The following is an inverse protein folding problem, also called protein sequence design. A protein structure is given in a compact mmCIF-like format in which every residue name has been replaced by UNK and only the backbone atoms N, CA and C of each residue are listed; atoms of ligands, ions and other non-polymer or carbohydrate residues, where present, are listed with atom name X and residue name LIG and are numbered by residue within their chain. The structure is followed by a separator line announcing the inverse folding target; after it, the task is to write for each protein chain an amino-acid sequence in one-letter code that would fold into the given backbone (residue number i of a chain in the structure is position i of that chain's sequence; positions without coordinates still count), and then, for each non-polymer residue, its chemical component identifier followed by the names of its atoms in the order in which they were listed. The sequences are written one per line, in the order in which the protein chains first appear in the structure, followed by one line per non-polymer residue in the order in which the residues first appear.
data_IF_859251338443
#
_entry.id   IF_859251338443
#
_cell.length_a   1.000
_cell.length_b   1.000
_cell.length_c   1.000
_cell.angle_alpha   90.00
_cell.angle_beta   90.00
_cell.angle_gamma   90.00
#
_symmetry.space_group_name_H-M   'P 1'
#
loop_
_entity.id
_entity.type
_entity.pdbx_description
1 polymer ?
#
# COMPACT_ATOMS: atom_id res chain seq x y z
N UNK A 1 -16.64 13.36 13.08
CA UNK A 1 -17.30 12.62 13.26
C UNK A 1 -16.83 10.98 12.60
N UNK A 2 -16.59 9.88 13.47
CA UNK A 2 -15.66 9.06 13.23
C UNK A 2 -16.07 7.98 11.84
N UNK A 3 -14.89 7.17 11.45
CA UNK A 3 -15.05 6.46 9.91
C UNK A 3 -16.41 5.53 10.04
N UNK A 4 -16.29 4.39 11.43
CA UNK A 4 -17.36 4.26 11.77
C UNK A 4 -19.01 4.44 11.71
N UNK A 5 -19.12 5.54 12.14
CA UNK A 5 -19.89 6.29 12.17
C UNK A 5 -20.57 6.74 10.84
N UNK A 6 -19.59 6.99 9.51
CA UNK A 6 -19.78 7.66 8.40
C UNK A 6 -20.24 6.30 7.87
N UNK A 7 -19.89 4.97 8.02
CA UNK A 7 -20.55 3.65 7.64
C UNK A 7 -21.34 3.50 7.86
N UNK A 8 -21.67 3.64 9.18
CA UNK A 8 -23.25 3.07 9.83
C UNK A 8 -24.09 3.60 9.12
N UNK A 9 -24.19 5.81 9.01
CA UNK A 9 -25.21 6.00 8.31
C UNK A 9 -24.95 5.54 7.02
N UNK A 10 -24.41 5.22 5.99
CA UNK A 10 -24.33 5.18 4.56
C UNK A 10 -25.19 3.69 4.72
N UNK A 11 -25.19 2.66 5.46
CA UNK A 11 -25.52 1.84 5.57
C UNK A 11 -27.05 1.55 5.74
N UNK A 12 -27.28 2.41 6.50
CA UNK A 12 -28.95 2.65 7.38
C UNK A 12 -29.87 3.39 6.04
N UNK A 13 -28.76 4.56 5.45
CA UNK A 13 -29.22 4.91 4.13
C UNK A 13 -29.70 4.19 3.25
N UNK A 14 -28.88 3.43 2.58
CA UNK A 14 -29.33 2.14 1.45
C UNK A 14 -29.81 0.90 2.02
N UNK A 15 -29.91 0.53 3.53
CA UNK A 15 -31.15 0.11 3.84
C UNK A 15 -32.51 0.64 3.52
N UNK A 16 -32.99 2.08 4.31
CA UNK A 16 -33.83 2.56 3.67
C UNK A 16 -34.52 2.49 2.44
N UNK A 17 -33.31 2.78 1.62
CA UNK A 17 -33.87 2.84 0.71
C UNK A 17 -33.97 1.68 -0.77
N UNK A 18 -33.29 0.67 0.22
CA UNK A 18 -33.64 -0.53 -0.66
C UNK A 18 -35.46 -1.41 0.08
N UNK A 19 -35.54 -1.22 1.26
CA UNK A 19 -36.51 -1.50 1.58
C UNK A 19 -37.92 -0.82 1.32
N UNK A 20 -37.56 0.87 1.16
CA UNK A 20 -38.73 1.40 0.33
C UNK A 20 -39.26 1.16 -0.74
N UNK A 21 -37.83 1.03 -1.41
CA UNK A 21 -38.61 0.41 -3.04
C UNK A 21 -39.28 -0.64 -3.23
N UNK A 22 -38.46 -2.13 -2.13
CA UNK A 22 -39.29 -2.93 -2.04
C UNK A 22 -40.44 -3.41 -1.24
N UNK A 23 -40.69 -2.05 -0.94
CA UNK A 23 -42.03 -1.81 -0.11
C UNK A 23 -43.13 -1.14 -1.07
N UNK A 24 -42.56 -0.34 -2.26
CA UNK A 24 -43.46 0.43 -3.14
C UNK A 24 -43.71 -0.85 -3.74
N UNK A 25 -43.01 -1.19 -4.43
CA UNK A 25 -43.31 -2.75 -5.47
C UNK A 25 -44.60 -3.44 -4.54
N UNK A 26 -44.48 -4.06 -3.73
CA UNK A 26 -45.52 -4.93 -2.67
C UNK A 26 -46.36 -4.13 -2.37
N UNK A 27 -46.33 -2.83 -2.40
CA UNK A 27 -47.68 -2.14 -2.16
C UNK A 27 -48.68 -1.81 -3.65
N UNK A 28 -48.08 -2.02 -4.24
CA UNK A 28 -48.55 -1.98 -6.16
C UNK A 28 -49.24 -3.35 -6.44
N UNK A 29 -48.34 -4.11 -6.22
CA UNK A 29 -48.69 -5.81 -5.78
C UNK A 29 -50.35 -5.87 -5.26
N UNK A 30 -50.05 -5.74 -3.84
CA UNK A 30 -51.27 -5.97 -3.03
C UNK A 30 -52.07 -4.77 -3.30
N UNK A 31 -52.08 -3.77 -4.06
CA UNK A 31 -53.08 -2.74 -4.45
C UNK A 31 -53.71 -3.32 -5.68
N UNK A 32 -52.90 -3.85 -6.66
CA UNK A 32 -53.60 -4.69 -7.66
C UNK A 32 -54.19 -5.82 -7.74
N UNK A 33 -53.86 -7.10 -6.95
CA UNK A 33 -54.63 -7.56 -6.01
C UNK A 33 -55.71 -7.39 -5.76
N UNK A 34 -55.68 -6.61 -4.54
CA UNK A 34 -57.61 -6.70 -3.50
C UNK A 34 -58.12 -5.92 -4.94
N UNK A 35 -57.87 -5.09 -5.69
CA UNK A 35 -58.52 -4.51 -6.89
C UNK A 35 -59.32 -5.68 -7.57
N UNK A 36 -57.83 -6.51 -8.16
CA UNK A 36 -58.75 -7.79 -9.49
C UNK A 36 -59.38 -8.35 -7.87
N UNK A 37 -59.12 -9.33 -7.35
CA UNK A 37 -60.43 -9.60 -6.19
C UNK A 37 -61.38 -9.19 -6.04
N UNK A 38 -61.73 -8.01 -5.86
CA UNK A 38 -62.47 -7.42 -5.63
C UNK A 38 -63.73 -7.20 -7.26
N UNK A 39 -62.62 -7.13 -8.61
CA UNK A 39 -63.68 -7.09 -9.30
C UNK A 39 -64.29 -8.63 -10.20
N UNK A 40 -63.66 -9.63 -9.71
CA UNK A 40 -63.89 -10.92 -9.55
C UNK A 40 -64.57 -11.30 -8.40
N UNK A 41 -65.17 -10.75 -7.58
CA UNK A 41 -65.98 -10.92 -6.45
C UNK A 41 -67.30 -10.28 -6.92
N UNK A 42 -67.69 -8.68 -8.05
CA UNK A 42 -68.37 -8.17 -8.26
C UNK A 42 -68.71 -8.92 -9.56
N UNK A 43 -68.16 -9.88 -10.39
CA UNK A 43 -68.29 -10.59 -11.37
C UNK A 43 -69.37 -11.70 -11.32
N UNK A 44 -68.73 -12.80 -10.32
CA UNK A 44 -69.30 -13.59 -9.88
C UNK A 44 -71.07 -13.46 -9.07
N UNK A 45 -71.53 -12.00 -9.12
CA UNK A 45 -72.72 -11.28 -8.80
C UNK A 45 -73.84 -11.45 -10.32
N UNK A 46 -73.02 -10.98 -11.31
CA UNK A 46 -73.26 -11.28 -12.66
C UNK A 46 -74.75 -12.25 -12.51
N UNK A 47 -74.29 -13.33 -13.13
CA UNK A 47 -75.40 -14.32 -13.15
C UNK A 47 -76.75 -14.51 -12.00
N UNK A 48 -76.58 -14.41 -11.25
CA UNK A 48 -77.28 -14.15 -10.03
C UNK A 48 -78.50 -12.78 -10.47
N UNK A 49 -77.45 -11.71 -10.92
CA UNK A 49 -78.57 -10.47 -11.03
C UNK A 49 -79.34 -10.35 -12.67
N UNK A 50 -78.78 -11.45 -13.30
CA UNK A 50 -79.33 -11.53 -14.96
C UNK A 50 -80.68 -12.70 -14.71
N UNK A 51 -80.08 -13.79 -13.67
CA UNK A 51 -81.52 -14.39 -13.32
C UNK A 51 -82.31 -13.79 -12.62
N UNK A 52 -82.24 -12.91 -11.47
CA UNK A 52 -83.01 -11.72 -10.85
C UNK A 52 -83.81 -11.08 -12.16
N UNK A 53 -83.08 -10.28 -12.94
CA UNK A 53 -83.63 -9.71 -14.08
C UNK A 53 -84.95 -10.27 -15.19
N UNK A 54 -84.73 -11.27 -15.18
CA UNK A 54 -85.61 -12.39 -16.27
C UNK A 54 -86.47 -12.27 -15.49
N UNK A 55 -87.01 -12.40 -14.17
CA UNK A 55 -88.17 -12.85 -13.41
C UNK A 55 -89.04 -11.49 -13.25
N UNK A 56 -88.25 -9.94 -13.80
CA UNK A 56 -89.18 -9.02 -13.52
C UNK A 56 -89.93 -8.62 -14.88
N UNK A 57 -91.17 -8.58 -14.06
CA UNK A 57 -92.33 -8.36 -15.16
C UNK A 57 -92.56 -6.95 -15.85
N UNK A 58 -92.28 -6.76 -17.59
CA UNK A 58 -91.94 -5.44 -18.82
C UNK A 58 -92.47 -4.50 -18.11
N UNK A 59 -93.75 -4.39 -17.83
CA UNK A 59 -95.15 -3.70 -17.77
C UNK A 59 -94.94 -2.77 -15.85
N UNK A 60 -93.40 -2.47 -15.70
CA UNK A 60 -93.73 -1.92 -14.27
C UNK A 60 -93.24 -0.28 -14.54
N UNK A 61 -94.18 0.73 -13.85
CA UNK A 61 -94.34 2.02 -14.12
C UNK A 61 -92.99 2.36 -13.54
N UNK A 62 -92.33 1.80 -12.43
CA UNK A 62 -91.26 2.55 -11.84
C UNK A 62 -90.13 1.50 -11.67
N UNK A 63 -89.20 1.60 -11.17
CA UNK A 63 -87.82 0.18 -11.01
C UNK A 63 -87.93 -0.41 -10.19
N UNK A 64 -87.43 -1.28 -10.24
CA UNK A 64 -87.75 -2.68 -8.94
C UNK A 64 -86.77 -2.61 -8.07
N UNK A 65 -87.57 -2.73 -6.77
CA UNK A 65 -86.15 -2.49 -5.70
C UNK A 65 -85.49 -3.66 -5.52
N UNK A 66 -84.58 -4.49 -5.61
CA UNK A 66 -83.91 -5.45 -5.56
C UNK A 66 -82.87 -5.36 -4.05
N UNK A 67 -83.94 -6.56 -3.32
CA UNK A 67 -83.45 -6.89 -1.73
C UNK A 67 -83.26 -8.15 -1.75
N UNK A 68 -82.58 -9.07 -2.48
CA UNK A 68 -82.01 -10.08 -2.25
C UNK A 68 -80.17 -10.01 -2.26
N UNK A 69 -79.71 -8.57 -2.76
CA UNK A 69 -78.41 -9.07 -2.56
C UNK A 69 -77.75 -8.63 -1.02
N UNK A 70 -76.19 -9.46 -1.35
CA UNK A 70 -75.64 -9.02 -0.53
C UNK A 70 -75.38 -7.46 0.38
N UNK A 71 -75.98 -7.31 1.88
CA UNK A 71 -75.70 -5.74 2.22
C UNK A 71 -74.32 -4.92 1.73
N UNK A 72 -73.17 -5.68 1.26
CA UNK A 72 -71.97 -5.29 1.08
C UNK A 72 -71.61 -4.52 -0.82
N UNK A 73 -72.86 -4.85 -1.32
CA UNK A 73 -72.63 -4.33 -2.82
C UNK A 73 -74.35 -3.77 -2.92
N UNK A 74 -74.14 -2.42 -3.88
CA UNK A 74 -75.58 -1.86 -4.11
C UNK A 74 -75.46 -2.10 -5.63
N UNK A 75 -76.33 -2.28 -6.63
CA UNK A 75 -76.70 -2.46 -7.94
C UNK A 75 -77.64 -1.71 -8.49
N UNK A 76 -77.26 -1.19 -9.28
CA UNK A 76 -78.48 -0.21 -10.45
C UNK A 76 -78.33 -0.85 -11.52
N UNK A 77 -79.46 -1.31 -12.48
CA UNK A 77 -79.04 -1.51 -13.35
C UNK A 77 -80.47 -0.84 -14.18
N UNK A 78 -79.73 -0.09 -15.54
CA UNK A 78 -80.05 0.50 -16.75
C UNK A 78 -80.32 0.19 -17.79
N UNK A 79 -81.52 0.45 -18.41
CA UNK A 79 -81.49 -0.26 -19.95
C UNK A 79 -82.08 0.90 -20.76
N UNK A 80 -81.37 1.10 -21.87
CA UNK A 80 -82.02 2.10 -22.99
C UNK A 80 -82.22 3.56 -22.49
N UNK A 81 -81.43 3.77 -20.99
CA UNK A 81 -80.87 5.30 -20.57
C UNK A 81 -81.90 5.31 -19.30
N UNK A 82 -82.61 4.18 -18.95
CA UNK A 82 -83.54 4.42 -17.87
C UNK A 82 -83.37 3.17 -16.62
N UNK A 83 -83.07 3.29 -15.14
CA UNK A 83 -83.38 2.64 -14.19
C UNK A 83 -84.43 1.77 -14.45
N UNK A 84 -84.20 -0.20 -14.56
CA UNK A 84 -84.89 -1.05 -14.27
C UNK A 84 -84.85 -1.42 -13.20
N UNK A 85 -83.85 -1.55 -12.62
CA UNK A 85 -83.84 -2.54 -11.07
C UNK A 85 -82.89 -1.35 -10.09
N UNK A 86 -82.59 -1.24 -9.15
CA UNK A 86 -82.14 -0.29 -7.82
C UNK A 86 -82.44 -1.22 -6.76
N UNK A 87 -81.33 -0.74 -5.86
CA UNK A 87 -80.76 -1.44 -4.51
C UNK A 87 -81.61 -0.07 -3.65
N UNK A 88 -81.98 0.28 -2.85
CA UNK A 88 -82.31 1.06 -2.32
C UNK A 88 -81.79 2.44 -1.37
N UNK A 89 -79.88 1.68 -0.80
CA UNK A 89 -78.78 2.36 -0.93
C UNK A 89 -77.79 3.00 -2.18
N UNK A 90 -78.45 2.99 -3.31
CA UNK A 90 -77.46 2.86 -4.14
C UNK A 90 -77.12 4.52 -4.46
N UNK A 91 -75.96 5.02 -4.51
CA UNK A 91 -75.92 6.01 -4.55
C UNK A 91 -76.22 7.05 -5.49
N UNK A 92 -76.25 8.59 -4.92
CA UNK A 92 -77.98 8.99 -6.12
C UNK A 92 -76.27 9.96 -7.16
N UNK A 93 -76.28 9.00 -7.73
CA UNK A 93 -75.27 9.39 -9.16
C UNK A 93 -76.02 9.74 -10.40
N UNK A 94 -75.64 10.39 -11.25
CA UNK A 94 -75.87 10.76 -12.63
C UNK A 94 -75.72 9.44 -13.55
N UNK A 95 -76.71 9.40 -14.34
CA UNK A 95 -76.63 8.09 -15.65
C UNK A 95 -75.61 7.75 -16.27
N UNK A 96 -74.85 9.02 -16.52
CA UNK A 96 -73.89 8.98 -17.58
C UNK A 96 -72.20 9.41 -16.92
N UNK A 97 -72.24 9.17 -15.25
CA UNK A 97 -70.96 9.30 -14.83
C UNK A 97 -69.96 8.15 -15.34
N UNK A 98 -68.72 7.99 -15.65
CA UNK A 98 -67.79 7.32 -15.72
C UNK A 98 -67.45 6.50 -14.71
N UNK A 99 -66.96 5.22 -14.80
CA UNK A 99 -66.10 4.78 -14.35
C UNK A 99 -65.39 5.31 -13.13
N UNK A 100 -65.52 5.15 -11.85
CA UNK A 100 -65.04 5.66 -11.02
C UNK A 100 -65.38 5.18 -9.16
N UNK A 101 -64.85 6.07 -8.34
CA UNK A 101 -65.12 6.54 -7.35
C UNK A 101 -66.11 7.40 -7.06
N UNK A 102 -66.97 7.25 -5.99
CA UNK A 102 -68.16 8.36 -5.70
C UNK A 102 -68.07 7.98 -4.21
N UNK A 103 -68.95 8.60 -3.89
CA UNK A 103 -69.35 8.59 -2.09
C UNK A 103 -70.87 7.94 -1.76
N UNK A 104 -70.78 7.32 -0.84
CA UNK A 104 -72.24 7.09 -0.68
C UNK A 104 -72.13 6.91 0.94
N UNK A 105 -73.02 8.14 1.60
CA UNK A 105 -73.50 8.02 2.73
C UNK A 105 -72.26 8.45 4.23
N UNK A 106 -71.06 9.03 3.98
CA UNK A 106 -69.46 9.12 4.45
C UNK A 106 -68.62 8.75 3.93
N UNK A 107 -68.70 7.44 3.08
CA UNK A 107 -67.45 6.18 2.89
C UNK A 107 -68.02 6.53 1.54
N UNK A 108 -66.29 5.91 0.55
CA UNK A 108 -66.02 5.78 -0.59
C UNK A 108 -66.54 4.34 -1.25
N UNK A 109 -67.30 4.76 -2.42
CA UNK A 109 -67.52 3.06 -2.95
C UNK A 109 -66.79 3.46 -4.40
N UNK A 110 -66.99 1.66 -4.79
CA UNK A 110 -66.16 1.49 -6.26
C UNK A 110 -67.64 1.41 -7.19
N UNK A 111 -67.22 1.85 -8.46
CA UNK A 111 -68.28 1.72 -9.63
C UNK A 111 -68.03 0.93 -10.51
N UNK A 112 -68.36 -0.10 -10.72
CA UNK A 112 -68.17 -0.75 -11.71
C UNK A 112 -69.26 -1.32 -12.50
N UNK A 113 -69.30 -1.27 -14.19
CA UNK A 113 -70.06 -1.19 -14.88
C UNK A 113 -69.50 -1.91 -15.41
N UNK A 114 -70.71 -3.07 -15.59
CA UNK A 114 -70.76 -4.50 -16.51
C UNK A 114 -71.98 -4.58 -17.31
N UNK A 115 -71.63 -5.42 -18.79
CA UNK A 115 -72.92 -5.64 -19.90
C UNK A 115 -73.65 -7.01 -19.37
N UNK A 116 -74.67 -6.98 -19.45
CA UNK A 116 -75.66 -7.96 -18.96
C UNK A 116 -75.83 -9.12 -20.11
N UNK A 117 -74.82 -10.10 -20.58
CA UNK A 117 -75.39 -10.80 -21.54
C UNK A 117 -76.69 -11.21 -22.09
N UNK A 118 -77.36 -10.99 -22.94
CA UNK A 118 -78.74 -11.80 -23.14
C UNK A 118 -79.68 -10.25 -23.29
N UNK A 119 -79.27 -8.88 -22.52
CA UNK A 119 -80.68 -8.01 -23.04
C UNK A 119 -79.43 -6.61 -23.11
N UNK A 120 -79.97 -5.43 -23.09
CA UNK A 120 -79.27 -4.10 -23.98
C UNK A 120 -79.41 -3.44 -22.13
N UNK A 121 -78.88 -4.24 -21.54
CA UNK A 121 -78.54 -3.35 -20.01
C UNK A 121 -77.34 -3.36 -19.62
N UNK A 122 -77.21 -2.32 -18.96
CA UNK A 122 -75.45 -2.17 -17.79
C UNK A 122 -75.89 -2.47 -16.21
N UNK A 123 -75.46 -3.43 -15.59
CA UNK A 123 -75.20 -3.14 -14.33
C UNK A 123 -74.08 -2.38 -13.76
N UNK A 124 -74.67 -1.37 -13.03
CA UNK A 124 -73.88 -0.79 -12.48
C UNK A 124 -73.77 -1.14 -10.86
N UNK A 125 -72.29 -1.52 -10.24
CA UNK A 125 -72.15 -2.19 -9.04
C UNK A 125 -71.57 -1.10 -7.89
N UNK A 126 -71.88 -0.78 -7.20
CA UNK A 126 -71.23 -0.21 -5.66
C UNK A 126 -70.37 -1.14 -5.07
N UNK A 127 -69.35 -0.82 -4.61
CA UNK A 127 -68.78 -2.21 -3.70
C UNK A 127 -67.89 -0.74 -2.61
N UNK A 128 -68.05 -1.49 -1.39
CA UNK A 128 -67.45 -0.98 -0.17
C UNK A 128 -65.85 -0.95 -0.59
N UNK A 129 -65.42 0.48 -0.28
CA UNK A 129 -63.57 0.64 -1.36
C UNK A 129 -63.31 -0.07 0.15
N UNK A 130 -63.68 0.01 1.58
CA UNK A 130 -63.07 -0.24 3.19
C UNK A 130 -62.35 -1.65 2.90
N UNK A 131 -63.30 -2.74 2.33
CA UNK A 131 -62.36 -4.23 1.74
C UNK A 131 -60.64 -4.01 1.24
N UNK A 132 -60.59 -3.44 0.29
CA UNK A 132 -59.20 -2.22 -0.23
C UNK A 132 -58.15 -1.26 0.45
N UNK A 133 -58.81 -0.21 1.15
CA UNK A 133 -58.74 0.59 1.88
C UNK A 133 -57.71 0.22 3.23
N UNK A 134 -58.57 -0.74 4.06
CA UNK A 134 -58.30 -0.87 5.47
C UNK A 134 -56.75 -1.73 5.52
N UNK A 135 -56.93 -2.99 4.49
CA UNK A 135 -55.39 -3.90 4.30
C UNK A 135 -54.26 -2.45 3.92
N UNK A 136 -54.23 -1.76 3.14
CA UNK A 136 -53.35 -0.85 2.67
C UNK A 136 -53.35 0.19 3.97
N UNK A 137 -53.90 1.14 4.73
CA UNK A 137 -53.43 1.41 6.00
C UNK A 137 -53.16 0.83 7.11
N UNK A 138 -53.17 -0.84 6.88
CA UNK A 138 -52.71 -1.83 8.09
C UNK A 138 -51.27 -1.90 7.46
N UNK A 139 -50.83 -2.05 6.15
CA UNK A 139 -49.55 -2.25 5.58
C UNK A 139 -48.50 -1.14 5.86
N UNK A 140 -49.18 0.16 5.64
CA UNK A 140 -48.53 1.59 5.60
C UNK A 140 -48.19 1.60 7.00
N UNK A 141 -48.74 1.22 8.71
CA UNK A 141 -48.47 1.49 9.54
C UNK A 141 -47.83 0.49 9.72
N UNK A 142 -47.55 -1.07 9.39
CA UNK A 142 -46.44 -1.62 9.52
C UNK A 142 -45.20 -1.21 8.88
N UNK A 143 -44.98 -0.76 7.82
CA UNK A 143 -44.02 0.15 6.79
C UNK A 143 -43.44 1.33 7.86
N UNK A 144 -44.52 1.95 8.51
CA UNK A 144 -43.74 2.89 9.48
C UNK A 144 -43.10 2.64 10.63
N UNK A 145 -43.25 1.74 11.03
CA UNK A 145 -42.57 0.70 12.03
C UNK A 145 -41.34 0.10 11.57
N UNK A 146 -41.50 -1.18 10.51
CA UNK A 146 -40.48 -1.69 9.93
C UNK A 146 -39.41 -1.13 9.47
N UNK A 147 -39.42 0.39 8.95
CA UNK A 147 -38.65 0.90 7.76
C UNK A 147 -37.34 1.15 9.23
N UNK A 148 -37.93 2.16 10.22
CA UNK A 148 -37.00 2.30 11.31
C UNK A 148 -36.41 1.20 11.96
N UNK A 149 -37.44 0.41 12.19
CA UNK A 149 -36.48 -0.83 12.89
C UNK A 149 -35.05 -1.70 11.96
N UNK A 150 -35.45 -1.63 11.06
CA UNK A 150 -34.56 -2.27 10.23
C UNK A 150 -33.11 -1.67 9.52
N UNK A 151 -33.58 -0.14 9.32
CA UNK A 151 -32.38 0.77 9.39
C UNK A 151 -31.54 1.05 10.37
N UNK A 152 -31.79 0.92 11.98
CA UNK A 152 -31.55 0.93 13.35
C UNK A 152 -30.88 -0.41 13.30
N UNK A 153 -31.30 -1.47 12.92
CA UNK A 153 -30.42 -2.44 13.54
C UNK A 153 -29.54 -2.55 11.88
N UNK A 154 -30.06 -2.42 11.11
CA UNK A 154 -28.68 -2.08 9.91
C UNK A 154 -27.60 -0.87 10.64
N UNK A 155 -27.83 -0.06 11.00
CA UNK A 155 -26.70 0.65 11.50
C UNK A 155 -26.07 0.49 12.66
N UNK A 156 -26.62 -0.23 13.42
CA UNK A 156 -25.78 -0.95 14.70
C UNK A 156 -24.95 -2.05 14.36
N UNK A 157 -25.78 -3.18 13.55
CA UNK A 157 -24.62 -4.08 13.30
C UNK A 157 -23.63 -3.29 12.32
N UNK A 158 -23.45 -2.64 11.40
CA UNK A 158 -22.49 -2.23 10.30
C UNK A 158 -21.35 -1.34 11.65
N UNK A 159 -22.01 -0.75 12.35
CA UNK A 159 -21.31 0.07 13.46
C UNK A 159 -20.13 -1.19 14.44
N UNK A 160 -21.11 -2.21 14.71
CA UNK A 160 -20.31 -3.08 15.48
C UNK A 160 -19.25 -3.94 14.06
N UNK A 161 -19.82 -4.45 13.41
CA UNK A 161 -18.83 -5.11 12.60
C UNK A 161 -17.51 -4.15 12.10
N UNK A 162 -17.85 -2.93 11.62
CA UNK A 162 -16.70 -1.99 11.52
C UNK A 162 -16.30 -1.78 12.57
N UNK A 163 -16.37 -1.71 13.75
CA UNK A 163 -15.56 -1.40 14.71
C UNK A 163 -14.27 -2.54 15.02
N UNK A 164 -15.14 -4.08 14.69
CA UNK A 164 -14.16 -5.21 14.59
C UNK A 164 -12.94 -5.08 13.19
N UNK A 165 -13.17 -4.91 12.17
CA UNK A 165 -12.63 -4.82 11.10
C UNK A 165 -11.58 -3.72 10.86
N UNK A 166 -12.09 -2.49 11.51
CA UNK A 166 -10.86 -1.53 11.42
C UNK A 166 -10.28 -1.34 13.14
N UNK A 167 -10.10 -2.08 13.97
CA UNK A 167 -9.22 -2.21 14.76
C UNK A 167 -8.39 -2.76 14.88
N UNK A 168 -8.07 -3.97 14.27
CA UNK A 168 -6.71 -3.79 13.70
C UNK A 168 -5.51 -3.06 12.69
N UNK A 169 -6.16 -2.13 12.06
CA UNK A 169 -5.68 -0.95 11.72
C UNK A 169 -5.39 0.54 12.26
N UNK A 170 -6.31 0.55 13.28
CA UNK A 170 -5.73 1.01 14.21
C UNK A 170 -4.52 0.90 15.14
N UNK A 171 -4.54 -0.54 15.19
CA UNK A 171 -3.41 -0.74 16.34
C UNK A 171 -2.26 -0.50 15.23
N UNK A 172 -2.00 -1.22 14.30
CA UNK A 172 -1.06 -0.96 13.11
C UNK A 172 -0.44 0.85 13.12
N UNK A 173 -1.91 1.38 12.81
CA UNK A 173 -1.08 2.33 12.59
C UNK A 173 -0.35 3.69 14.19
N UNK A 174 -1.56 2.97 15.02
CA UNK A 174 -0.47 3.63 16.23
C UNK A 174 0.90 3.04 16.54
N UNK A 175 0.83 1.60 16.35
CA UNK A 175 2.28 1.00 16.18
C UNK A 175 3.28 1.92 15.13
N UNK A 176 2.59 2.22 14.06
CA UNK A 176 3.88 2.65 13.01
C UNK A 176 4.14 3.72 13.31
N UNK A 177 3.29 5.07 13.81
CA UNK A 177 3.12 6.09 14.79
C UNK A 177 4.21 6.49 16.01
N UNK A 178 4.19 5.17 16.91
CA UNK A 178 4.91 5.01 17.32
C UNK A 178 6.34 4.70 17.14
N UNK A 179 6.67 3.96 16.54
CA UNK A 179 8.15 4.10 15.50
C UNK A 179 8.45 4.95 15.10
N UNK A 180 7.67 5.57 14.48
CA UNK A 180 8.08 7.18 13.88
C UNK A 180 8.03 8.27 14.63
N UNK A 181 8.26 8.35 15.64
CA UNK A 181 8.39 9.12 16.90
C UNK A 181 9.89 8.97 17.36
N UNK A 182 10.38 8.01 16.82
CA UNK A 182 11.82 7.63 17.66
C UNK A 182 11.86 6.39 17.99
N UNK A 183 10.45 5.39 18.35
CA UNK A 183 10.79 4.05 19.35
C UNK A 183 11.40 3.34 18.18
N UNK A 184 11.82 2.01 18.38
CA UNK A 184 12.22 1.02 18.51
C UNK A 184 11.96 0.70 16.72
N UNK A 185 12.59 0.54 15.84
CA UNK A 185 12.41 0.81 14.43
C UNK A 185 12.65 -1.02 14.05
N UNK A 186 13.41 -1.85 15.10
CA UNK A 186 12.94 -3.44 14.99
C UNK A 186 11.58 -4.20 15.92
N UNK A 187 10.93 -3.20 16.54
CA UNK A 187 9.23 -3.75 17.29
C UNK A 187 8.64 -4.45 16.09
N UNK A 188 7.96 -5.47 16.70
CA UNK A 188 7.40 -6.31 15.65
C UNK A 188 5.99 -5.35 15.51
N UNK A 189 5.30 -5.19 14.36
CA UNK A 189 4.20 -5.07 13.64
C UNK A 189 2.95 -5.50 14.28
N UNK A 190 1.84 -5.36 14.91
CA UNK A 190 1.13 -6.09 15.28
C UNK A 190 0.11 -6.59 14.19
N UNK A 191 0.25 -7.65 14.03
CA UNK A 191 -1.06 -8.55 13.01
C UNK A 191 0.01 -8.83 11.97
N UNK A 192 1.70 -9.08 11.70
CA UNK A 192 2.48 -9.21 10.79
C UNK A 192 2.47 -10.64 10.54
N UNK A 193 1.52 -11.54 11.78
CA UNK A 193 1.70 -12.96 11.58
C UNK A 193 0.39 -13.17 10.36
N UNK A 194 -0.28 -12.20 10.03
CA UNK A 194 -1.92 -12.95 9.64
C UNK A 194 -1.92 -12.82 8.53
N UNK A 195 -2.47 -14.05 7.59
CA UNK A 195 -2.49 -13.92 6.05
C UNK A 195 -3.99 -13.30 5.16
N UNK A 196 -3.92 -12.08 6.12
CA UNK A 196 -4.88 -11.31 5.14
C UNK A 196 -4.45 -9.90 4.65
N UNK A 197 -4.70 -9.20 4.18
CA UNK A 197 -4.53 -7.52 3.49
C UNK A 197 -4.13 -6.79 4.34
N UNK A 198 -4.52 -6.73 5.79
CA UNK A 198 -3.32 -6.45 6.78
C UNK A 198 -2.34 -6.70 7.60
N UNK A 199 -1.96 -7.81 7.50
CA UNK A 199 -0.75 -8.78 7.59
C UNK A 199 0.21 -8.71 6.37
N UNK A 200 -0.35 -9.14 5.15
CA UNK A 200 0.66 -8.39 4.33
C UNK A 200 1.12 -6.25 4.07
N UNK A 201 0.30 -5.70 4.54
CA UNK A 201 0.88 -4.52 5.04
C UNK A 201 1.27 -4.01 6.10
N UNK A 202 1.67 -4.92 7.37
CA UNK A 202 2.04 -4.86 8.28
C UNK A 202 3.40 -5.40 8.01
N UNK A 203 3.65 -6.89 7.34
CA UNK A 203 5.11 -7.46 6.98
C UNK A 203 5.93 -6.21 5.68
N UNK A 204 4.88 -5.66 5.31
CA UNK A 204 6.14 -4.48 3.94
C UNK A 204 6.62 -3.21 5.31
N UNK A 205 5.58 -2.58 6.02
CA UNK A 205 6.24 -1.51 7.04
C UNK A 205 7.10 -2.15 7.77
N UNK A 206 6.95 -3.24 8.36
CA UNK A 206 8.09 -3.86 8.72
C UNK A 206 9.30 -4.19 8.22
N UNK A 207 9.32 -4.70 6.96
CA UNK A 207 10.51 -4.78 5.71
C UNK A 207 11.18 -3.30 5.65
N UNK A 208 10.26 -2.10 5.55
CA UNK A 208 10.61 -0.79 5.70
C UNK A 208 11.37 -0.15 6.79
N UNK A 209 10.91 -0.57 8.15
CA UNK A 209 11.12 -0.27 9.42
C UNK A 209 12.98 -0.99 9.44
N UNK A 210 12.97 -2.28 9.15
CA UNK A 210 14.10 -2.94 9.24
C UNK A 210 15.33 -2.44 8.25
N UNK A 211 14.99 -2.04 6.80
CA UNK A 211 16.04 -1.13 6.46
C UNK A 211 16.44 0.11 6.97
N UNK A 212 15.37 0.72 7.48
CA UNK A 212 15.76 2.13 8.17
C UNK A 212 16.77 1.35 9.07
N UNK A 213 16.61 0.74 10.29
CA UNK A 213 16.91 0.28 11.56
C UNK A 213 18.59 0.10 11.05
N UNK A 214 18.74 -1.10 9.28
CA UNK A 214 20.33 -1.44 9.06
C UNK A 214 20.86 0.05 9.02
N UNK A 215 20.37 1.03 8.44
CA UNK A 215 21.29 2.39 7.65
C UNK A 215 21.51 3.12 9.13
N UNK A 216 20.54 3.20 9.92
CA UNK A 216 20.49 3.97 11.09
C UNK A 216 22.08 3.43 11.91
N UNK A 217 21.92 1.80 11.99
CA UNK A 217 22.96 1.29 13.15
C UNK A 217 24.79 1.54 12.18
N UNK A 218 24.49 1.59 11.12
CA UNK A 218 25.34 1.66 10.27
C UNK A 218 25.97 2.93 10.20
N UNK A 219 25.00 3.72 10.28
CA UNK A 219 25.42 5.18 10.65
C UNK A 219 25.75 5.83 11.64
N UNK A 220 25.44 5.25 12.74
CA UNK A 220 26.46 5.24 14.33
C UNK A 220 27.26 4.66 14.28
N UNK A 221 27.64 3.66 13.97
CA UNK A 221 28.40 2.66 14.49
C UNK A 221 29.50 3.18 13.43
N UNK A 222 29.36 3.77 12.16
CA UNK A 222 30.40 4.83 11.47
C UNK A 222 30.77 5.71 12.39
N UNK A 223 29.56 6.55 12.68
CA UNK A 223 29.83 7.91 13.35
C UNK A 223 30.63 7.42 14.39
N UNK A 224 30.91 6.59 15.01
CA UNK A 224 31.48 6.44 16.52
C UNK A 224 33.01 6.21 16.26
N UNK A 225 32.72 5.23 15.21
CA UNK A 225 34.79 4.53 14.36
C UNK A 225 35.14 5.81 13.89
N UNK A 226 34.49 6.46 13.20
CA UNK A 226 35.44 7.82 12.48
C UNK A 226 35.73 8.54 13.92
N UNK A 227 34.39 8.90 15.02
CA UNK A 227 35.18 10.17 16.10
C UNK A 227 36.26 9.47 16.80
N UNK A 228 36.26 8.05 16.72
CA UNK A 228 37.12 7.55 17.67
C UNK A 228 38.80 7.54 17.00
N UNK A 229 39.01 7.31 15.67
CA UNK A 229 40.30 7.07 14.94
C UNK A 229 40.64 8.78 14.66
N UNK A 230 39.66 9.58 14.48
CA UNK A 230 40.06 11.04 14.91
C UNK A 230 40.77 11.89 15.93
N UNK A 231 39.89 11.07 16.92
CA UNK A 231 40.38 11.85 18.38
C UNK A 231 41.68 11.12 18.77
N UNK A 232 42.20 9.99 18.31
CA UNK A 232 43.53 9.52 18.64
C UNK A 232 44.69 9.87 18.38
N UNK A 233 45.32 10.51 17.12
CA UNK A 233 45.86 11.26 16.36
C UNK A 233 45.73 12.71 17.00
N UNK A 234 44.35 12.80 16.94
CA UNK A 234 44.20 14.51 17.79
C UNK A 234 44.98 14.48 18.78
N UNK A 235 44.87 13.70 19.82
CA UNK A 235 45.69 13.65 21.33
C UNK A 235 47.11 13.47 20.91
N UNK A 236 47.22 12.30 20.40
CA UNK A 236 49.27 12.00 20.28
C UNK A 236 49.49 13.64 19.38
N UNK A 237 49.09 14.05 18.48
CA UNK A 237 49.90 15.43 18.05
C UNK A 237 49.32 16.32 19.50
N UNK A 238 48.44 16.32 20.34
CA UNK A 238 48.37 17.46 20.82
C UNK A 238 49.54 17.18 22.07
N UNK A 239 49.74 16.04 22.91
CA UNK A 239 50.84 15.45 23.80
C UNK A 239 52.18 15.81 23.56
N UNK A 240 52.00 15.67 22.05
CA UNK A 240 53.57 15.97 21.21
C UNK A 240 53.85 17.59 21.40
N UNK A 241 53.33 18.34 21.26
CA UNK A 241 53.34 19.32 21.41
C UNK A 241 53.27 20.36 22.42
N UNK A 242 52.71 20.04 23.32
CA UNK A 242 52.59 20.25 24.97
C UNK A 242 53.88 19.53 25.28
N UNK A 243 54.45 18.73 25.42
CA UNK A 243 55.99 17.79 25.82
C UNK A 243 56.53 18.85 24.94
N UNK A 244 56.60 19.62 23.48
CA UNK A 244 57.74 20.45 23.28
C UNK A 244 57.81 21.52 23.60
N UNK A 245 56.64 22.16 23.87
CA UNK A 245 56.27 23.19 25.00
C UNK A 245 56.41 23.56 26.10
N UNK A 246 56.96 22.33 26.91
CA UNK A 246 57.65 22.22 28.38
C UNK A 246 58.51 22.17 29.53
N UNK A 247 59.81 22.68 28.40
CA UNK A 247 60.89 22.76 28.64
C UNK A 247 61.77 22.72 27.30
N UNK A 248 63.41 23.35 27.84
CA UNK A 248 64.54 23.74 27.02
C UNK A 248 65.01 22.60 26.06
N UNK A 249 64.82 22.44 24.65
CA UNK A 249 64.83 20.94 24.23
C UNK A 249 66.44 21.26 22.92
N UNK A 250 66.56 20.43 22.81
CA UNK A 250 67.77 20.54 21.13
C UNK A 250 67.28 20.67 19.97
N UNK A 251 67.72 21.40 19.31
CA UNK A 251 66.91 21.68 18.01
C UNK A 251 66.87 20.60 17.32
N UNK A 252 67.29 19.35 17.22
CA UNK A 252 67.16 17.85 16.59
C UNK A 252 65.97 17.52 17.18
N UNK A 253 65.74 17.42 18.41
CA UNK A 253 64.79 16.90 19.50
C UNK A 253 63.24 17.39 18.46
N UNK A 254 63.20 18.93 18.61
CA UNK A 254 62.45 19.65 18.57
C UNK A 254 61.91 19.37 16.72
N UNK A 255 62.97 19.35 16.10
CA UNK A 255 62.46 19.39 14.03
C UNK A 255 61.99 17.77 14.37
N UNK A 256 62.52 16.85 15.47
CA UNK A 256 61.95 15.37 14.93
C UNK A 256 60.50 15.41 15.56
N UNK A 257 59.82 15.79 16.71
CA UNK A 257 58.69 16.05 17.12
C UNK A 257 57.56 16.68 15.91
N UNK A 258 58.19 17.31 15.30
CA UNK A 258 58.09 18.66 14.44
C UNK A 258 57.68 17.71 13.28
N UNK A 259 58.34 16.46 12.89
CA UNK A 259 58.32 15.53 11.94
C UNK A 259 57.03 14.90 12.07
N UNK A 260 57.04 14.60 13.26
CA UNK A 260 55.88 13.13 13.94
C UNK A 260 54.97 13.96 13.90
N UNK A 261 54.96 15.14 14.25
CA UNK A 261 53.50 16.07 13.82
C UNK A 261 52.77 15.88 12.94
N UNK A 262 53.78 16.56 11.71
CA UNK A 262 53.47 16.24 10.60
C UNK A 262 52.89 15.30 9.30
N UNK A 263 53.58 14.35 9.91
CA UNK A 263 53.19 12.65 9.54
C UNK A 263 51.86 12.57 9.94
N UNK A 264 51.26 12.92 11.31
CA UNK A 264 49.63 12.62 11.75
C UNK A 264 48.73 14.06 11.22
N UNK A 265 49.12 14.62 11.09
CA UNK A 265 48.35 15.75 10.23
C UNK A 265 48.41 15.29 8.52
N UNK A 266 48.82 14.60 8.28
CA UNK A 266 48.93 13.96 7.18
C UNK A 266 48.16 12.68 7.13
N UNK A 267 48.43 11.72 8.01
CA UNK A 267 47.22 10.25 8.65
C UNK A 267 45.72 11.52 8.30
N UNK A 268 45.81 12.33 9.03
CA UNK A 268 44.40 12.77 9.27
C UNK A 268 43.71 13.52 8.34
N UNK A 269 44.52 14.24 7.29
CA UNK A 269 44.19 14.41 6.24
C UNK A 269 43.54 13.18 5.39
N UNK A 270 44.45 12.17 5.22
CA UNK A 270 43.89 11.12 4.41
C UNK A 270 42.89 10.36 5.24
N UNK A 271 42.33 10.10 6.44
CA UNK A 271 41.72 9.35 6.90
C UNK A 271 40.07 10.55 6.74
N UNK A 272 40.46 11.71 6.64
CA UNK A 272 39.15 12.72 6.26
C UNK A 272 38.98 12.38 4.81
N UNK A 273 39.91 12.46 3.72
CA UNK A 273 39.88 12.17 2.43
C UNK A 273 38.80 10.72 2.42
N UNK A 274 39.40 9.52 3.07
CA UNK A 274 38.45 8.24 3.01
C UNK A 274 37.14 9.07 3.41
N UNK A 275 36.97 9.34 4.44
CA UNK A 275 35.63 9.56 4.99
C UNK A 275 34.57 10.01 4.18
N UNK A 276 35.27 11.36 3.64
CA UNK A 276 34.12 11.92 2.39
C UNK A 276 34.00 11.12 1.56
N UNK A 277 34.76 9.91 1.16
CA UNK A 277 34.67 9.44 -0.53
C UNK A 277 33.87 8.52 0.18
N UNK A 278 33.76 7.88 1.27
CA UNK A 278 32.64 7.02 1.75
C UNK A 278 31.15 7.31 1.53
N UNK A 279 30.98 8.88 2.12
CA UNK A 279 29.77 9.64 2.61
C UNK A 279 29.33 10.47 0.69
N UNK A 280 30.02 9.96 -0.28
CA UNK A 280 29.40 10.40 -1.37
C UNK A 280 28.33 9.68 -2.03
N UNK A 281 28.02 10.17 -2.75
CA UNK A 281 26.48 9.30 -3.78
C UNK A 281 26.42 9.27 -4.97
N UNK A 282 26.16 8.36 -5.51
CA UNK A 282 26.09 8.19 -6.63
C UNK A 282 25.74 9.07 -8.10
N UNK A 283 25.39 10.13 -7.35
CA UNK A 283 24.97 11.69 -8.27
C UNK A 283 26.34 12.12 -8.70
N UNK A 284 27.51 11.79 -7.66
CA UNK A 284 28.85 12.58 -7.61
C UNK A 284 29.88 12.35 -8.81
N UNK A 285 30.02 11.60 -9.37
CA UNK A 285 30.55 10.58 -10.06
C UNK A 285 31.09 11.77 -11.41
N UNK A 286 31.97 11.98 -11.91
CA UNK A 286 31.83 12.18 -13.16
C UNK A 286 32.71 11.32 -13.81
N UNK A 287 32.45 10.32 -14.72
CA UNK A 287 31.90 9.14 -15.89
C UNK A 287 33.37 10.26 -17.37
N UNK A 288 33.96 9.77 -16.97
CA UNK A 288 35.23 10.00 -18.88
C UNK A 288 35.31 9.03 -18.92
N UNK A 289 35.66 8.69 -20.34
CA UNK A 289 36.70 7.60 -20.69
C UNK A 289 37.93 7.68 -20.40
N UNK A 290 38.61 6.70 -20.14
CA UNK A 290 40.15 6.75 -19.72
C UNK A 290 40.23 5.14 -19.75
N UNK A 291 41.52 4.76 -20.00
CA UNK A 291 42.31 3.56 -20.25
C UNK A 291 42.48 3.02 -18.47
N UNK A 292 42.17 2.45 -17.95
CA UNK A 292 42.06 1.61 -16.70
C UNK A 292 44.17 0.91 -16.72
N UNK A 293 44.20 -0.12 -17.69
CA UNK A 293 45.55 -0.23 -17.29
C UNK A 293 46.65 1.11 -17.16
N UNK A 294 46.33 2.21 -18.04
CA UNK A 294 47.42 3.53 -17.82
C UNK A 294 47.30 3.78 -16.32
N UNK A 295 46.30 3.80 -15.74
CA UNK A 295 46.22 4.57 -14.39
C UNK A 295 46.80 3.58 -13.29
N UNK A 296 46.40 2.09 -13.58
CA UNK A 296 46.89 1.14 -12.56
C UNK A 296 48.39 0.87 -12.91
N UNK A 297 48.99 1.01 -13.82
CA UNK A 297 50.31 1.11 -14.42
C UNK A 297 50.95 1.81 -13.44
N UNK A 298 50.60 3.78 -13.37
CA UNK A 298 51.14 4.66 -12.48
C UNK A 298 51.44 4.73 -11.08
N UNK A 299 50.09 3.79 -10.57
CA UNK A 299 49.66 2.92 -9.17
C UNK A 299 50.65 1.98 -9.07
N UNK A 300 50.80 1.08 -9.61
CA UNK A 300 52.12 0.12 -9.44
C UNK A 300 53.91 0.87 -9.60
N UNK A 301 53.62 1.57 -10.32
CA UNK A 301 55.20 2.39 -10.40
C UNK A 301 55.26 3.36 -8.87
N UNK A 302 54.39 4.29 -8.42
CA UNK A 302 54.63 4.92 -7.57
C UNK A 302 54.93 3.90 -6.37
N UNK A 303 54.38 2.38 -6.34
CA UNK A 303 54.59 1.64 -5.04
C UNK A 303 55.27 1.10 -5.10
N UNK A 304 56.44 0.97 -6.21
CA UNK A 304 57.55 0.76 -6.75
C UNK A 304 59.12 1.58 -5.95
N UNK A 305 58.56 2.87 -6.33
CA UNK A 305 59.47 3.83 -5.42
C UNK A 305 59.41 3.78 -4.50
N UNK A 306 58.08 3.53 -3.12
CA UNK A 306 58.12 3.52 -2.35
C UNK A 306 58.09 2.15 -1.23
N UNK A 307 58.58 1.37 -2.30
CA UNK A 307 58.85 -0.22 -1.37
C UNK A 307 59.45 -1.18 -2.42
N UNK A 308 60.69 -0.15 -2.74
CA UNK A 308 61.75 -1.21 -3.74
C UNK A 308 62.15 -2.84 -3.68
N UNK A 309 62.49 -2.92 -2.45
CA UNK A 309 62.56 -4.69 -1.83
C UNK A 309 61.40 -5.33 -2.11
N UNK A 310 60.51 -4.99 -2.30
CA UNK A 310 58.99 -5.69 -2.70
C UNK A 310 58.95 -6.24 -4.50
N UNK A 311 58.54 -7.97 -4.63
CA UNK A 311 58.62 -7.98 -6.11
C UNK A 311 57.21 -7.16 -6.43
N UNK A 312 57.12 -6.60 -7.40
CA UNK A 312 55.66 -6.03 -7.82
C UNK A 312 55.57 -5.91 -9.38
N UNK A 313 54.69 -6.94 -9.83
CA UNK A 313 54.45 -7.20 -11.21
C UNK A 313 53.14 -6.35 -11.88
N UNK A 314 53.49 -6.19 -13.05
CA UNK A 314 52.16 -5.38 -13.85
C UNK A 314 51.82 -5.77 -14.79
N UNK A 315 50.71 -6.24 -15.27
CA UNK A 315 50.41 -6.79 -16.39
C UNK A 315 48.44 -6.67 -16.76
N UNK A 316 49.17 -6.28 -18.92
CA UNK A 316 47.96 -5.73 -19.07
C UNK A 316 47.06 -6.61 -20.61
N UNK A 317 46.11 -6.96 -20.56
CA UNK A 317 45.62 -7.50 -22.24
C UNK A 317 44.56 -7.01 -22.23
N UNK A 318 44.17 -7.40 -23.87
CA UNK A 318 42.89 -6.99 -24.28
C UNK A 318 42.84 -5.39 -24.23
N UNK A 319 41.44 -4.74 -24.37
CA UNK A 319 40.95 -3.34 -24.60
C UNK A 319 40.42 -2.89 -23.22
N UNK A 320 40.85 -2.03 -22.80
CA UNK A 320 40.79 -1.74 -20.74
C UNK A 320 40.50 -0.56 -20.69
N UNK A 321 39.62 0.44 -21.89
CA UNK A 321 38.78 1.63 -21.64
C UNK A 321 37.43 1.29 -20.90
N UNK A 322 37.36 2.20 -19.71
CA UNK A 322 35.95 2.51 -19.48
C UNK A 322 35.54 3.66 -19.15
N UNK A 323 34.29 3.73 -18.52
CA UNK A 323 33.63 4.91 -18.31
C UNK A 323 33.85 5.39 -16.82
N UNK A 324 34.80 5.84 -16.40
CA UNK A 324 35.47 6.13 -14.84
C UNK A 324 35.56 7.76 -14.36
N UNK A 325 35.89 7.45 -13.31
CA UNK A 325 35.69 9.34 -12.34
C UNK A 325 37.60 8.54 -12.32
N UNK A 326 38.80 9.35 -12.98
CA UNK A 326 40.06 9.15 -12.23
C UNK A 326 40.68 9.25 -10.69
N UNK A 327 39.98 10.50 -10.26
CA UNK A 327 39.98 11.07 -8.95
C UNK A 327 39.47 10.36 -8.17
N UNK A 328 38.29 9.26 -8.15
CA UNK A 328 38.05 7.73 -7.48
C UNK A 328 38.41 7.13 -7.54
N UNK A 329 38.68 6.59 -8.88
CA UNK A 329 40.26 5.39 -8.97
C UNK A 329 41.38 5.27 -8.17
N UNK A 330 41.92 6.36 -8.27
CA UNK A 330 43.08 6.45 -7.78
C UNK A 330 43.17 5.87 -6.50
N UNK A 331 42.16 6.37 -5.78
CA UNK A 331 42.27 6.11 -4.22
C UNK A 331 42.01 4.51 -4.17
N UNK A 332 41.05 3.70 -4.87
CA UNK A 332 40.96 2.23 -5.37
C UNK A 332 42.29 1.61 -5.31
N UNK A 333 43.04 2.28 -6.15
CA UNK A 333 44.27 1.60 -6.31
C UNK A 333 45.62 1.91 -5.21
N UNK A 334 45.27 2.63 -4.99
CA UNK A 334 46.36 3.44 -3.83
C UNK A 334 45.58 2.46 -2.56
N UNK A 335 44.39 1.92 -2.34
CA UNK A 335 43.92 1.41 -1.07
C UNK A 335 44.53 -0.26 -1.23
N UNK A 336 44.04 -1.01 -2.65
CA UNK A 336 44.35 -2.23 -2.66
C UNK A 336 45.85 -2.48 -2.85
N UNK A 337 46.87 -1.34 -3.32
CA UNK A 337 48.16 -1.64 -3.35
C UNK A 337 48.33 -1.47 -1.80
N UNK A 338 48.71 -0.87 -1.51
CA UNK A 338 48.52 0.14 0.50
C UNK A 338 48.03 -1.38 1.37
N UNK A 339 47.02 -2.05 0.91
CA UNK A 339 46.46 -3.21 1.38
C UNK A 339 47.43 -4.31 1.77
N UNK A 340 47.88 -4.23 0.41
CA UNK A 340 48.96 -5.55 -0.18
C UNK A 340 50.31 -5.33 0.37
N UNK A 341 50.64 -4.49 0.56
CA UNK A 341 51.91 -3.71 0.91
C UNK A 341 52.19 -4.02 2.67
N UNK A 342 50.97 -3.38 3.08
CA UNK A 342 50.66 -3.79 4.89
C UNK A 342 50.54 -5.22 5.50
N UNK A 343 49.82 -6.07 4.72
CA UNK A 343 49.34 -7.27 5.20
C UNK A 343 50.14 -8.33 4.58
N UNK A 344 50.48 -7.72 3.41
CA UNK A 344 51.54 -9.54 2.19
C UNK A 344 52.27 -9.94 2.90
N UNK A 345 52.69 -9.42 4.06
CA UNK A 345 54.09 -9.68 4.71
C UNK A 345 55.25 -9.75 4.21
N UNK A 346 55.61 -8.63 2.92
CA UNK A 346 56.27 -9.01 2.27
C UNK A 346 56.45 -9.84 0.98
N UNK A 347 55.38 -10.28 0.84
CA UNK A 347 55.04 -11.39 -0.34
C UNK A 347 54.48 -10.76 -1.70
N UNK A 348 55.29 -11.71 -2.51
CA UNK A 348 55.19 -10.64 -4.14
C UNK A 348 53.68 -10.27 -4.32
N UNK A 349 53.48 -9.46 -5.00
CA UNK A 349 52.11 -8.37 -5.43
C UNK A 349 51.94 -8.58 -6.72
N UNK A 350 51.25 -9.35 -8.00
CA UNK A 350 50.65 -9.12 -9.05
C UNK A 350 49.51 -8.81 -9.36
N UNK A 351 49.61 -7.47 -9.81
CA UNK A 351 48.48 -6.34 -10.27
C UNK A 351 48.18 -7.03 -12.10
N UNK A 352 47.17 -7.14 -12.39
CA UNK A 352 46.78 -7.30 -13.61
C UNK A 352 45.01 -6.71 -14.20
N UNK A 353 45.25 -5.91 -15.64
CA UNK A 353 44.10 -5.46 -15.98
C UNK A 353 43.77 -6.05 -17.64
N UNK A 354 42.87 -6.44 -17.43
CA UNK A 354 42.06 -7.89 -18.53
C UNK A 354 40.64 -7.14 -19.08
N UNK A 355 41.05 -6.87 -20.21
CA UNK A 355 39.42 -6.69 -21.30
C UNK A 355 39.24 -8.23 -21.34
N UNK A 356 37.77 -7.89 -21.09
CA UNK A 356 36.52 -9.14 -21.32
C UNK A 356 35.64 -8.74 -21.95
N UNK A 357 34.59 -9.47 -22.64
CA UNK A 357 33.50 -9.54 -23.59
C UNK A 357 32.85 -8.78 -22.38
N UNK A 358 32.84 -9.17 -20.75
CA UNK A 358 31.35 -8.53 -20.31
C UNK A 358 32.03 -7.15 -19.00
N UNK A 359 33.52 -6.95 -20.29
CA UNK A 359 33.74 -5.61 -20.06
C UNK A 359 35.25 -5.27 -18.95
N UNK A 360 35.85 -5.04 -18.50
CA UNK A 360 37.39 -4.42 -17.55
C UNK A 360 37.72 -4.83 -15.99
N UNK A 361 38.65 -6.20 -16.19
CA UNK A 361 38.69 -6.64 -14.91
C UNK A 361 40.25 -6.26 -14.14
N UNK A 362 40.04 -5.46 -13.23
CA UNK A 362 41.06 -5.20 -12.47
C UNK A 362 41.57 -6.37 -11.08
N UNK A 363 42.20 -7.05 -11.69
CA UNK A 363 42.56 -8.32 -10.56
C UNK A 363 44.00 -7.84 -9.80
N UNK A 364 43.93 -8.04 -8.38
CA UNK A 364 45.19 -7.65 -7.30
C UNK A 364 45.31 -9.11 -6.48
N UNK A 365 46.70 -9.91 -6.73
CA UNK A 365 46.59 -11.15 -6.03
C UNK A 365 48.17 -10.86 -5.35
N UNK A 366 47.93 -10.85 -3.78
CA UNK A 366 48.84 -11.02 -3.16
C UNK A 366 49.13 -12.29 -2.41
N UNK A 367 50.54 -12.83 -2.20
CA UNK A 367 50.76 -14.27 -1.78
C UNK A 367 51.36 -13.94 0.13
N UNK A 368 50.09 -13.31 0.97
CA UNK A 368 50.89 -12.86 1.68
C UNK A 368 49.93 -14.25 2.70
N UNK A 369 49.84 -13.77 4.15
CA UNK A 369 49.16 -15.00 4.98
C UNK A 369 48.10 -15.41 4.90
N UNK A 370 47.55 -14.64 4.23
CA UNK A 370 46.01 -15.04 3.78
C UNK A 370 44.83 -14.24 4.48
N UNK A 371 43.42 -14.82 4.47
CA UNK A 371 42.15 -13.73 5.42
C UNK A 371 41.20 -15.20 6.02
N UNK A 372 41.53 -15.68 7.12
CA UNK A 372 40.21 -16.56 7.79
C UNK A 372 39.01 -16.40 6.77
N UNK A 373 38.52 -17.46 6.50
CA UNK A 373 37.31 -17.60 6.48
C UNK A 373 35.80 -17.02 6.35
N UNK A 374 35.71 -17.56 7.95
CA UNK A 374 35.01 -16.46 8.77
C UNK A 374 35.20 -14.76 8.33
N UNK A 375 36.17 -13.89 8.19
CA UNK A 375 36.73 -12.73 7.84
C UNK A 375 36.42 -12.45 6.68
N UNK A 376 36.37 -12.68 5.54
CA UNK A 376 35.98 -12.72 4.00
C UNK A 376 34.96 -11.71 3.62
N UNK A 377 33.34 -12.18 4.43
CA UNK A 377 32.33 -11.03 4.32
C UNK A 377 32.30 -9.91 4.84
N UNK A 378 33.20 -9.95 5.64
CA UNK A 378 33.36 -8.28 6.49
C UNK A 378 34.34 -7.57 6.13
N UNK A 379 35.40 -8.02 5.29
CA UNK A 379 36.70 -7.22 4.75
C UNK A 379 36.35 -6.37 4.13
N UNK A 380 35.10 -5.76 3.47
CA UNK A 380 34.77 -4.44 2.68
C UNK A 380 33.73 -3.67 3.98
N UNK A 381 33.51 -4.09 5.03
CA UNK A 381 33.05 -2.89 6.32
C UNK A 381 34.01 -2.33 6.52
N UNK A 382 33.41 -0.81 6.65
CA UNK A 382 34.08 0.47 7.22
C UNK A 382 34.49 -0.06 8.54
N UNK A 383 36.39 0.36 8.66
CA UNK A 383 36.51 -0.02 10.09
C UNK A 383 36.80 -1.56 10.60
N UNK A 384 36.89 -2.49 9.90
CA UNK A 384 36.79 -3.77 10.06
C UNK A 384 38.15 -4.14 10.22
N UNK A 385 38.62 -4.91 10.67
CA UNK A 385 40.11 -5.12 10.90
C UNK A 385 40.13 -6.85 11.30
N UNK A 386 41.06 -7.75 11.17
CA UNK A 386 41.01 -9.25 11.27
C UNK A 386 42.01 -9.16 13.03
N UNK A 387 41.46 -10.05 13.81
CA UNK A 387 42.14 -9.90 15.00
C UNK A 387 43.35 -9.63 15.20
N UNK A 388 44.61 -9.70 14.77
CA UNK A 388 45.94 -9.55 14.71
C UNK A 388 46.37 -8.44 14.40
N UNK A 389 45.62 -7.50 13.52
CA UNK A 389 45.75 -6.62 12.63
C UNK A 389 45.55 -5.01 13.65
N UNK A 390 44.94 -5.24 14.87
CA UNK A 390 44.72 -4.42 15.98
C UNK A 390 45.37 -3.21 16.58
N UNK A 391 46.84 -3.97 15.94
CA UNK A 391 48.20 -3.15 16.83
C UNK A 391 48.95 -1.87 15.99
N UNK A 392 48.17 -1.40 15.57
CA UNK A 392 48.30 0.05 15.30
C UNK A 392 49.08 0.74 13.39
N UNK A 393 48.50 -0.29 12.33
CA UNK A 393 48.94 0.34 11.04
C UNK A 393 47.85 -0.18 10.13
N UNK A 394 46.45 0.62 10.33
CA UNK A 394 45.65 0.88 9.24
C UNK A 394 44.24 1.16 9.82
N UNK A 395 43.34 1.69 9.32
CA UNK A 395 41.52 2.12 10.02
C UNK A 395 40.64 0.98 9.85
N UNK A 396 41.32 0.06 8.79
CA UNK A 396 40.21 -1.14 8.41
C UNK A 396 39.34 0.11 6.92
N UNK A 397 39.36 1.02 6.73
CA UNK A 397 38.86 1.71 5.37
C UNK A 397 39.14 1.32 3.90
N UNK A 398 40.56 0.75 3.91
CA UNK A 398 40.92 0.47 2.64
C UNK A 398 40.19 -0.15 1.43
N UNK A 399 39.97 -1.28 2.47
CA UNK A 399 39.03 -2.52 1.16
C UNK A 399 37.36 -1.64 1.17
N UNK A 400 36.60 -1.23 1.88
CA UNK A 400 35.84 -0.45 2.20
C UNK A 400 35.38 0.96 1.02
N UNK A 401 36.42 1.41 1.20
CA UNK A 401 37.01 2.54 0.11
C UNK A 401 36.73 1.76 -1.10
N UNK A 402 37.64 1.04 -1.39
CA UNK A 402 37.64 0.16 -2.91
C UNK A 402 36.64 -0.73 -3.26
N UNK A 403 35.21 -1.06 -1.96
CA UNK A 403 34.05 -1.39 -2.71
C UNK A 403 32.99 -0.30 -2.56
N UNK A 404 33.44 0.73 -1.82
CA UNK A 404 32.93 2.37 -2.21
C UNK A 404 32.75 2.27 -3.96
N UNK A 405 34.00 2.45 -4.25
CA UNK A 405 34.19 3.77 -5.55
C UNK A 405 34.06 2.04 -6.47
N UNK A 406 34.40 0.83 -6.52
CA UNK A 406 33.73 -0.03 -7.34
C UNK A 406 31.84 -0.08 -7.73
N UNK A 407 30.87 0.31 -6.33
CA UNK A 407 29.61 0.65 -6.60
C UNK A 407 29.28 1.97 -7.25
N UNK A 408 30.05 2.73 -6.68
CA UNK A 408 30.05 4.13 -7.98
C UNK A 408 30.30 4.45 -8.98
N UNK A 409 31.08 2.99 -9.44
CA UNK A 409 31.19 2.84 -11.15
C UNK A 409 30.35 1.76 -11.65
N UNK A 410 29.19 0.70 -10.56
CA UNK A 410 29.20 0.00 -11.21
C UNK A 410 29.50 -1.03 -11.31
N UNK A 411 30.40 -1.05 -11.05
CA UNK A 411 31.54 -2.26 -10.80
C UNK A 411 31.10 -3.39 -9.53
N UNK A 412 31.47 -4.77 -10.00
CA UNK A 412 31.31 -5.62 -8.92
C UNK A 412 32.89 -5.86 -8.21
N UNK A 413 33.21 -5.86 -6.48
CA UNK A 413 34.40 -6.43 -6.44
C UNK A 413 34.05 -7.39 -5.80
N UNK A 414 35.53 -8.50 -5.68
CA UNK A 414 35.55 -9.85 -5.40
C UNK A 414 36.17 -10.31 -4.50
N UNK A 415 35.99 -11.13 -3.39
CA UNK A 415 37.47 -11.43 -2.79
C UNK A 415 37.64 -13.13 -2.55
N UNK A 416 38.42 -13.85 -3.69
CA UNK A 416 39.00 -15.07 -3.01
C UNK A 416 40.16 -15.27 -2.26
N UNK A 417 40.22 -15.96 -1.51
CA UNK A 417 41.31 -16.48 -0.87
C UNK A 417 42.35 -17.21 -1.96
N UNK A 418 43.49 -17.19 -1.89
CA UNK A 418 44.87 -17.81 -3.14
C UNK A 418 44.96 -19.03 -2.58
N UNK A 419 45.34 -20.13 -2.67
CA UNK A 419 45.67 -21.30 -2.22
C UNK A 419 47.69 -21.00 -2.99
N UNK A 420 48.20 -21.34 -1.81
CA UNK A 420 48.14 -22.09 -0.74
C UNK A 420 47.84 -20.98 0.67
N UNK A 421 48.41 -19.78 -0.03
CA UNK A 421 47.86 -18.44 1.28
C UNK A 421 47.76 -17.12 0.44
N UNK A 422 47.34 -16.21 0.44
CA UNK A 422 46.90 -14.93 -0.03
C UNK A 422 45.88 -14.39 -0.62
N UNK A 423 45.44 -13.50 -1.15
CA UNK A 423 44.18 -12.96 -1.19
C UNK A 423 43.79 -12.31 -2.78
N UNK A 424 42.73 -12.78 -3.26
CA UNK A 424 42.84 -11.82 -4.43
C UNK A 424 41.59 -10.48 -4.47
N UNK A 425 42.07 -10.05 -5.14
CA UNK A 425 40.81 -9.06 -5.15
C UNK A 425 40.78 -8.63 -6.15
N UNK A 426 39.33 -8.63 -7.11
CA UNK A 426 39.09 -8.85 -8.65
C UNK A 426 37.69 -7.22 -8.84
N UNK A 427 37.84 -6.28 -9.46
CA UNK A 427 37.05 -5.38 -9.86
C UNK A 427 37.00 -5.22 -11.19
N UNK A 428 35.70 -5.74 -10.86
CA UNK A 428 34.62 -6.33 -12.70
C UNK A 428 34.06 -4.45 -13.28
N UNK A 429 34.57 -3.53 -14.20
CA UNK A 429 33.97 -2.75 -14.16
C UNK A 429 33.02 -3.59 -15.68
N UNK A 430 31.75 -3.29 -15.46
CA UNK A 430 30.52 -2.68 -16.55
C UNK A 430 31.10 -2.97 -18.46
N UNK A 431 31.10 -3.49 -19.42
CA UNK A 431 31.50 -2.59 -20.40
C UNK A 431 30.65 -1.82 -21.08
N UNK A 432 31.60 -0.85 -20.90
CA UNK A 432 31.59 0.76 -22.08
C UNK A 432 30.79 0.14 -23.35
N UNK A 433 29.87 0.55 -23.14
CA UNK A 433 28.82 0.33 -24.44
C UNK A 433 29.76 1.82 -25.40
N UNK A 434 30.68 0.98 -26.72
CA UNK A 434 31.57 1.63 -27.70
C UNK A 434 30.55 2.06 -28.85
N UNK A 435 30.30 3.70 -28.28
CA UNK A 435 29.70 4.85 -29.28
C UNK A 435 30.98 5.03 -30.49
N UNK A 436 30.64 4.03 -31.51
CA UNK A 436 31.44 4.12 -32.73
C UNK A 436 32.23 5.83 -32.92
#
# INVERSE_FOLDING_TARGET
MTIRARLALGVAAITVLVVLAVAAVQFLVLRSFLVGAEYERLELLLPRLEQTLTTIPASSTGPYVLNTLPRTVDVRVIREGRVVAVTPEFPAISLTLPIGRARRAGHDVLISTFNLNGTLATAQLASDVLGVVNPLRAYLRSLAVAVPVSAALAALLCFLLAGRLLRPLERLTAAAAAIGRGGNLRAALPGADRGDEVGRLAGVLQTSFGQVAEVREREETFTYAAAHDLRSPLTAMKTRLQGALSGPRSEAELREELREVLSDLERMRRLSEQLLLLARGERDIQRRPLELSRLAGEAVDRARELAPDLPLEFGTVGLTWILGDEALLSPLLDNLIGNSLRYGGGAAMRMTVTGTPSGVALSMVDSGPGVPPAALPHLTTAFYQVGAARSGQGNGLGLAIAQRVAQLHGARLDLVPVAPSGLRVTVTFPQTAQRD
#
